data_IF_318375436121
#
_entry.id   IF_318375436121
#
_cell.length_a   1.000
_cell.length_b   1.000
_cell.length_c   1.000
_cell.angle_alpha   90.00
_cell.angle_beta   90.00
_cell.angle_gamma   90.00
#
_symmetry.space_group_name_H-M   'P 1'
#
loop_
_entity.id
_entity.type
_entity.pdbx_description
1 polymer ?
#
# COMPACT_ATOMS: atom_id res chain seq x y z
N UNK A 1 9.32 -1.48 16.83
CA UNK A 1 8.33 -1.84 17.05
C UNK A 1 8.13 -3.45 15.88
N UNK A 2 6.98 -3.99 16.51
CA UNK A 2 6.62 -5.13 15.48
C UNK A 2 6.52 -4.68 14.55
N UNK A 3 6.53 -5.54 13.64
CA UNK A 3 6.03 -5.67 12.15
C UNK A 3 5.13 -5.28 12.05
N UNK A 4 4.75 -4.17 10.90
CA UNK A 4 2.87 -4.10 10.81
C UNK A 4 2.15 -5.34 10.04
N UNK A 5 0.58 -5.40 10.60
CA UNK A 5 0.00 -6.84 10.22
C UNK A 5 -0.11 -6.60 8.85
N UNK A 6 0.19 -7.55 8.11
CA UNK A 6 0.32 -8.09 6.75
C UNK A 6 -1.03 -8.38 5.97
N UNK A 7 -1.73 -8.26 5.05
CA UNK A 7 -2.61 -8.55 4.22
C UNK A 7 -2.45 -9.88 3.33
N UNK A 8 -2.34 -11.16 3.39
CA UNK A 8 -2.23 -12.10 2.57
C UNK A 8 -3.20 -13.23 1.79
N UNK A 9 -4.35 -12.42 2.17
CA UNK A 9 -5.72 -12.79 1.22
C UNK A 9 -6.52 -11.54 0.84
N UNK A 10 -7.05 -11.41 -0.79
CA UNK A 10 -7.10 -9.82 -0.82
C UNK A 10 -7.40 -10.33 -2.63
N UNK A 11 -8.30 -9.46 -3.07
CA UNK A 11 -8.53 -9.06 -4.87
C UNK A 11 -8.30 -8.21 -4.80
N UNK A 12 -7.52 -7.48 -6.57
CA UNK A 12 -7.84 -6.60 -6.51
C UNK A 12 -8.56 -6.28 -7.31
N UNK A 13 -9.55 -5.17 -7.25
CA UNK A 13 -10.70 -4.33 -7.80
C UNK A 13 -9.94 -3.80 -9.07
N UNK A 14 -11.60 -4.20 -10.15
CA UNK A 14 -11.22 -3.26 -11.66
C UNK A 14 -10.57 -1.90 -11.69
N UNK A 15 -11.13 -1.44 -10.49
CA UNK A 15 -10.54 0.20 -10.39
C UNK A 15 -8.81 0.40 -10.23
N UNK A 16 -8.71 -0.75 -9.02
CA UNK A 16 -7.14 -0.80 -8.64
C UNK A 16 -6.04 -1.27 -9.81
N UNK A 17 -6.59 -2.35 -10.62
CA UNK A 17 -5.98 -2.70 -11.80
C UNK A 17 -5.21 -1.62 -12.88
N UNK A 18 -6.87 -0.74 -13.10
CA UNK A 18 -6.67 0.56 -14.12
C UNK A 18 -5.88 1.56 -13.60
N UNK A 19 -5.82 1.95 -12.39
CA UNK A 19 -5.01 2.98 -11.88
C UNK A 19 -3.53 2.68 -12.02
N UNK A 20 -3.27 1.46 -11.34
CA UNK A 20 -1.88 0.66 -10.77
C UNK A 20 -1.66 0.87 -12.98
N UNK A 21 -1.98 0.37 -13.49
CA UNK A 21 -1.33 0.43 -14.60
C UNK A 21 -1.00 1.63 -15.19
N UNK A 22 -1.84 2.72 -15.17
CA UNK A 22 -1.52 4.15 -15.67
C UNK A 22 -0.70 4.70 -14.90
N UNK A 23 -0.15 4.45 -13.53
CA UNK A 23 0.84 4.75 -12.73
C UNK A 23 1.84 3.89 -12.81
N UNK A 24 1.95 3.17 -13.69
CA UNK A 24 3.43 2.14 -14.10
C UNK A 24 3.79 1.55 -12.81
N UNK A 25 2.67 0.89 -11.80
CA UNK A 25 2.87 0.25 -10.50
C UNK A 25 3.07 -1.41 -10.70
N UNK A 26 4.02 -2.40 -11.03
CA UNK A 26 3.83 -3.67 -10.97
C UNK A 26 2.95 -4.43 -9.94
N UNK A 27 2.11 -5.01 -10.27
CA UNK A 27 1.21 -5.87 -9.43
C UNK A 27 2.15 -6.60 -7.98
N UNK A 28 3.60 -6.71 -8.37
CA UNK A 28 4.77 -8.12 -7.57
C UNK A 28 4.48 -6.86 -6.87
N UNK A 29 5.27 -5.62 -7.06
CA UNK A 29 5.09 -4.07 -5.85
C UNK A 29 4.03 -4.14 -4.77
N UNK A 30 3.25 -4.34 -5.24
CA UNK A 30 1.95 -4.36 -4.44
C UNK A 30 1.83 -5.65 -3.81
N UNK A 31 1.88 -6.61 -4.23
CA UNK A 31 2.08 -8.29 -3.17
C UNK A 31 3.46 -7.69 -2.29
N UNK A 32 4.15 -7.15 -2.61
CA UNK A 32 5.40 -6.93 -1.52
C UNK A 32 5.04 -6.52 -0.16
N UNK A 33 4.31 -5.31 -0.91
CA UNK A 33 4.00 -4.17 0.08
C UNK A 33 2.95 -5.02 1.35
N UNK A 34 1.85 -5.67 0.63
CA UNK A 34 0.76 -6.19 1.29
C UNK A 34 1.56 -7.30 2.37
N UNK A 35 2.36 -8.11 1.73
CA UNK A 35 2.66 -9.32 2.20
C UNK A 35 3.95 -8.82 3.75
N UNK A 36 4.72 -7.90 3.78
CA UNK A 36 5.51 -7.30 4.47
C UNK A 36 5.50 -5.59 4.35
N UNK A 37 4.39 -5.29 4.85
CA UNK A 37 4.74 -3.61 5.13
C UNK A 37 4.94 -3.40 6.53
N UNK A 38 5.98 -2.08 5.88
CA UNK A 38 6.71 -1.05 6.70
C UNK A 38 5.67 -0.46 8.04
N UNK A 39 4.45 0.05 7.31
CA UNK A 39 3.44 0.55 8.20
C UNK A 39 2.09 0.75 7.58
N UNK A 40 1.67 -0.17 8.23
CA UNK A 40 -0.26 -0.08 8.34
C UNK A 40 -1.33 0.89 9.23
N UNK A 41 -1.77 1.97 8.50
CA UNK A 41 -2.38 2.72 8.87
C UNK A 41 -3.78 3.19 8.48
N UNK A 42 -4.66 2.96 9.34
CA UNK A 42 -5.94 3.17 9.40
C UNK A 42 -6.16 4.63 8.63
N UNK A 43 -6.90 4.67 7.47
CA UNK A 43 -7.47 5.74 7.11
C UNK A 43 -8.42 6.30 7.15
N UNK A 44 -9.49 5.28 7.29
CA UNK A 44 -10.84 5.81 8.08
C UNK A 44 -11.50 4.07 8.48
N UNK A 45 -13.09 4.26 9.34
CA UNK A 45 -13.29 2.80 9.53
C UNK A 45 -13.42 1.89 8.36
N UNK A 46 -13.29 0.48 8.32
CA UNK A 46 -12.75 -0.28 7.39
C UNK A 46 -12.02 -0.12 5.74
N UNK A 47 -11.33 0.74 5.97
CA UNK A 47 -10.03 1.07 5.20
C UNK A 47 -8.44 1.23 5.73
N UNK A 48 -7.55 0.83 5.34
CA UNK A 48 -6.60 0.53 5.71
C UNK A 48 -5.57 1.03 4.75
N UNK A 49 -4.28 1.99 4.74
CA UNK A 49 -2.83 1.94 3.90
C UNK A 49 -1.92 1.43 4.57
N UNK A 50 -1.17 0.14 3.52
CA UNK A 50 -0.22 -0.51 3.98
C UNK A 50 1.01 0.21 3.31
N UNK A 51 1.84 0.88 3.49
CA UNK A 51 2.89 1.65 2.82
C UNK A 51 4.55 0.91 3.18
N UNK A 52 5.02 1.17 2.28
CA UNK A 52 6.17 0.80 2.16
C UNK A 52 7.44 1.49 1.23
N UNK A 53 8.37 1.95 1.85
CA UNK A 53 9.86 2.65 0.80
C UNK A 53 10.21 1.97 0.10
N UNK A 54 10.35 2.22 -1.02
CA UNK A 54 11.10 1.56 -2.31
C UNK A 54 12.20 2.31 -2.57
N UNK A 55 13.55 2.22 -2.92
CA UNK A 55 14.34 2.93 -3.78
C UNK A 55 14.25 2.60 -5.02
N UNK A 56 14.12 3.70 -6.08
CA UNK A 56 13.97 3.36 -7.55
C UNK A 56 14.53 4.46 -7.96
N UNK A 57 15.73 4.14 -9.37
CA UNK A 57 16.48 4.85 -9.70
C UNK A 57 16.95 6.01 -8.86
N UNK A 58 17.26 5.59 -8.10
CA UNK A 58 18.61 6.64 -6.50
C UNK A 58 17.01 7.28 -5.93
N UNK A 59 15.72 7.00 -6.00
CA UNK A 59 14.71 8.08 -5.15
C UNK A 59 14.23 7.04 -4.39
N UNK A 60 14.23 7.57 -2.99
CA UNK A 60 12.99 6.61 -2.44
C UNK A 60 11.61 7.17 -2.59
N UNK A 61 11.01 6.20 -3.30
CA UNK A 61 9.73 6.50 -3.20
C UNK A 61 8.68 5.65 -1.90
N UNK A 62 7.54 6.19 -1.50
CA UNK A 62 6.44 5.57 -0.49
C UNK A 62 5.59 4.97 -1.41
N UNK A 63 5.78 3.86 -1.94
CA UNK A 63 4.38 2.92 -2.34
C UNK A 63 3.54 3.01 -0.97
N UNK A 64 1.90 3.21 -1.41
CA UNK A 64 0.85 3.38 -0.52
C UNK A 64 -0.33 2.48 -1.38
N UNK A 65 -0.86 1.50 -0.39
CA UNK A 65 -1.68 0.30 -0.83
C UNK A 65 -2.89 0.54 0.13
N UNK A 66 -4.11 0.98 -1.00
CA UNK A 66 -5.26 1.35 -0.13
C UNK A 66 -6.08 -0.12 -0.19
N UNK A 67 -6.29 -0.49 0.63
CA UNK A 67 -7.41 -1.40 1.56
C UNK A 67 -8.74 -1.87 1.83
N UNK A 68 -10.14 -1.63 1.51
CA UNK A 68 -10.99 -1.98 1.82
C UNK A 68 -11.12 -3.42 2.75
N UNK A 69 -10.48 -3.18 3.96
CA UNK A 69 -10.59 -4.67 5.17
C UNK A 69 -11.80 -4.51 5.59
N UNK A 70 -13.00 -4.26 5.27
CA UNK A 70 -14.44 -4.54 5.84
C UNK A 70 -15.30 -5.32 4.79
N UNK A 71 -14.10 -5.87 3.84
CA UNK A 71 -14.78 -6.89 2.51
C UNK A 71 -13.99 -8.37 2.93
N UNK A 72 -14.76 -9.36 2.58
CA UNK A 72 -14.36 -10.80 2.10
C UNK A 72 -14.22 -11.28 1.27
N UNK A 73 -13.06 -11.58 0.46
CA UNK A 73 -11.63 -11.15 1.00
C UNK A 73 -11.52 -10.06 0.93
N UNK A 74 -10.68 -9.20 1.58
CA UNK A 74 -10.01 -7.55 1.39
C UNK A 74 -10.13 -6.98 0.21
N UNK A 75 -10.41 -5.80 -0.35
CA UNK A 75 -10.06 -5.34 -1.85
C UNK A 75 -9.41 -4.17 -1.48
N UNK A 76 -8.19 -4.91 -2.69
CA UNK A 76 -7.14 -3.47 -3.50
C UNK A 76 -7.90 -2.72 -3.64
N UNK A 77 -8.08 -1.32 -3.47
CA UNK A 77 -8.82 -0.34 -3.97
C UNK A 77 -8.46 0.59 -4.97
N UNK A 78 -7.10 1.30 -3.98
CA UNK A 78 -5.89 1.71 -5.36
C UNK A 78 -4.75 1.71 -4.86
N UNK A 79 -3.22 1.55 -5.75
CA UNK A 79 -2.43 2.07 -5.32
C UNK A 79 -1.78 3.15 -6.28
N UNK A 80 -0.55 4.01 -5.13
CA UNK A 80 0.25 4.95 -6.03
C UNK A 80 1.45 4.95 -4.97
N UNK A 81 3.19 5.14 -6.28
CA UNK A 81 4.26 5.86 -5.77
C UNK A 81 4.05 7.67 -5.30
N UNK A 82 4.87 7.84 -4.21
CA UNK A 82 4.90 8.95 -4.00
C UNK A 82 6.98 9.15 -3.14
N UNK A 83 7.40 9.92 -4.11
CA UNK A 83 8.75 11.00 -3.15
C UNK A 83 8.47 11.55 -2.07
N UNK A 84 7.52 11.82 -1.88
CA UNK A 84 7.00 13.16 -0.51
C UNK A 84 7.09 12.09 0.66
N UNK A 85 7.94 11.21 1.10
CA UNK A 85 7.85 10.31 2.31
C UNK A 85 7.55 10.73 3.07
N UNK A 86 8.32 11.66 3.51
CA UNK A 86 7.96 12.67 4.90
C UNK A 86 6.61 13.26 5.57
N UNK A 87 5.77 13.58 4.44
CA UNK A 87 4.63 13.78 4.31
C UNK A 87 3.66 12.75 4.95
N UNK A 88 4.02 12.03 4.38
CA UNK A 88 3.12 10.32 4.67
C UNK A 88 3.39 8.95 5.54
N UNK A 89 4.57 9.31 6.14
CA UNK A 89 5.50 8.15 6.94
C UNK A 89 5.00 8.70 8.11
N UNK A 90 4.38 7.87 9.01
CA UNK A 90 4.36 8.21 10.44
C UNK A 90 5.88 7.92 11.38
N UNK A 91 6.36 8.91 12.10
CA UNK A 91 7.38 8.46 12.89
C UNK A 91 6.68 8.01 13.79
N UNK A 92 7.57 7.35 14.86
CA UNK A 92 7.04 6.82 15.98
C UNK A 92 7.15 8.22 17.22
N UNK A 93 6.02 8.22 17.90
CA UNK A 93 6.18 9.07 18.91
C UNK A 93 6.54 8.60 20.61
#
# INVERSE_FOLDING_TARGET
MPPAEPIREYVFTAHATTEMARRGLDEELIREVLAQPEQRLPVRPGRDVLQSRREMEGVTYLIRVFVDVDRSPPEVVTAYRTSKVDKYWRKET
#
